data_IF_429874740154
#
_entry.id   IF_429874740154
#
_cell.length_a   1.000
_cell.length_b   1.000
_cell.length_c   1.000
_cell.angle_alpha   90.00
_cell.angle_beta   90.00
_cell.angle_gamma   90.00
#
_symmetry.space_group_name_H-M   'P 1'
#
loop_
_entity.id
_entity.type
_entity.pdbx_description
1 polymer ?
#
# COMPACT_ATOMS: atom_id res chain seq x y z
N UNK A 1 12.66 8.80 -18.17
CA UNK A 1 12.79 9.10 -17.01
C UNK A 1 12.02 9.81 -16.26
N UNK A 2 11.58 10.74 -17.35
CA UNK A 2 10.95 11.98 -16.91
C UNK A 2 9.54 12.20 -16.12
N UNK A 3 8.72 11.10 -16.14
CA UNK A 3 7.96 10.91 -15.07
C UNK A 3 8.39 10.11 -13.98
N UNK A 4 8.71 9.61 -13.52
CA UNK A 4 9.29 8.25 -12.09
C UNK A 4 9.05 9.17 -11.12
N UNK A 5 9.43 11.04 -10.64
CA UNK A 5 9.86 10.86 -9.97
C UNK A 5 7.93 11.97 -9.31
N UNK A 6 7.08 11.98 -10.37
CA UNK A 6 6.09 13.25 -10.22
C UNK A 6 4.97 11.67 -9.78
N UNK A 7 5.05 10.58 -10.27
CA UNK A 7 4.66 9.20 -9.83
C UNK A 7 5.00 8.66 -8.32
N UNK A 8 6.05 8.82 -8.18
CA UNK A 8 6.61 8.37 -6.72
C UNK A 8 5.91 10.03 -5.80
N UNK A 9 5.93 10.90 -5.98
CA UNK A 9 4.95 11.74 -5.41
C UNK A 9 4.30 11.92 -5.24
N UNK A 10 2.98 11.46 -6.21
CA UNK A 10 1.80 10.92 -6.43
C UNK A 10 1.45 10.10 -5.69
N UNK A 11 2.29 9.00 -5.36
CA UNK A 11 1.62 7.36 -4.48
C UNK A 11 2.21 8.19 -3.24
N UNK A 12 3.34 8.52 -2.96
CA UNK A 12 3.74 9.39 -1.33
C UNK A 12 2.63 10.02 -0.88
N UNK A 13 2.23 11.29 -1.96
CA UNK A 13 0.86 12.33 -1.72
C UNK A 13 -0.54 11.30 -1.08
N UNK A 14 -0.84 10.26 -2.06
CA UNK A 14 -1.97 9.47 -1.70
C UNK A 14 -1.65 8.92 -0.40
N UNK A 15 -0.80 7.95 -0.23
CA UNK A 15 -0.22 7.10 1.29
C UNK A 15 -0.31 7.99 2.36
N UNK A 16 0.36 9.56 2.17
CA UNK A 16 0.39 10.33 3.50
C UNK A 16 -1.24 10.58 3.45
N UNK A 17 -2.07 11.00 2.27
CA UNK A 17 -3.59 11.38 2.32
C UNK A 17 -4.53 10.01 3.16
N UNK A 18 -4.52 8.65 2.97
CA UNK A 18 -4.76 7.50 3.19
C UNK A 18 -4.56 7.30 4.89
N UNK A 19 -3.52 7.91 5.25
CA UNK A 19 -3.10 8.40 6.50
C UNK A 19 -3.50 8.75 7.82
N UNK A 20 -3.77 10.36 6.57
CA UNK A 20 -4.57 11.44 7.54
C UNK A 20 -6.53 11.05 7.36
N UNK A 21 -6.43 10.58 6.24
CA UNK A 21 -8.29 9.57 6.40
C UNK A 21 -8.13 8.65 7.44
N UNK A 22 -7.61 7.66 7.36
CA UNK A 22 -7.47 7.11 8.37
C UNK A 22 -7.56 7.06 10.04
N UNK A 23 -7.24 8.53 10.37
CA UNK A 23 -6.72 9.06 11.51
C UNK A 23 -8.22 9.92 11.93
N UNK A 24 -8.66 10.22 10.87
CA UNK A 24 -9.76 11.44 11.12
C UNK A 24 -11.41 10.41 11.32
N UNK A 25 -11.32 9.31 10.25
CA UNK A 25 -12.34 8.36 10.42
C UNK A 25 -11.94 7.18 11.52
N UNK A 26 -10.94 7.14 11.94
CA UNK A 26 -10.35 6.53 13.51
C UNK A 26 -10.56 4.33 12.85
N UNK A 27 -9.94 4.66 11.58
CA UNK A 27 -10.43 2.70 11.20
C UNK A 27 -8.72 2.48 10.74
N UNK A 28 -8.41 1.73 10.16
CA UNK A 28 -7.30 0.73 10.26
C UNK A 28 -6.51 1.60 9.15
N UNK A 29 -5.55 2.04 9.34
CA UNK A 29 -4.27 2.87 8.07
C UNK A 29 -4.56 1.91 6.80
N UNK A 30 -4.02 0.57 7.14
CA UNK A 30 -4.10 -0.19 5.79
C UNK A 30 -5.50 -0.77 4.95
N UNK A 31 -6.20 -0.50 5.78
CA UNK A 31 -7.75 -0.35 5.31
C UNK A 31 -7.84 1.11 4.50
N UNK A 32 -7.75 2.30 5.41
CA UNK A 32 -7.96 3.53 4.34
C UNK A 32 -6.90 3.68 3.31
N UNK A 33 -5.23 2.75 3.16
CA UNK A 33 -4.48 3.14 2.10
C UNK A 33 -5.22 2.03 0.59
N UNK A 34 -6.18 1.16 0.94
CA UNK A 34 -6.69 -0.04 -0.09
C UNK A 34 -7.62 0.80 -0.67
N UNK A 35 -8.80 1.60 0.20
CA UNK A 35 -9.73 2.40 -0.50
C UNK A 35 -9.24 3.61 -1.37
N UNK A 36 -8.39 4.52 -0.85
CA UNK A 36 -7.87 5.51 -1.15
C UNK A 36 -6.98 5.30 -2.44
N UNK A 37 -6.30 3.77 -2.57
CA UNK A 37 -5.60 3.57 -3.57
C UNK A 37 -6.54 3.18 -4.94
N UNK A 38 -7.62 2.54 -4.56
CA UNK A 38 -8.83 2.44 -5.20
C UNK A 38 -9.85 2.89 -5.69
N UNK A 39 -9.87 4.10 -5.20
CA UNK A 39 -10.63 5.27 -5.17
C UNK A 39 -9.79 6.01 -6.28
N UNK A 40 -8.62 6.46 -6.00
CA UNK A 40 -7.49 7.15 -7.20
C UNK A 40 -7.29 6.40 -8.51
N UNK A 41 -7.30 4.65 -8.54
CA UNK A 41 -6.92 4.28 -9.47
C UNK A 41 -8.58 4.43 -10.52
N UNK A 42 -9.22 4.64 -9.70
CA UNK A 42 -10.67 4.89 -10.63
C UNK A 42 -10.97 6.12 -11.43
N UNK A 43 -10.70 7.21 -9.91
CA UNK A 43 -10.41 8.21 -10.54
C UNK A 43 -9.60 8.98 -11.83
N UNK A 44 -8.39 8.47 -11.65
CA UNK A 44 -7.03 8.66 -12.33
C UNK A 44 -7.63 8.24 -13.77
N UNK A 45 -7.75 6.91 -13.51
CA UNK A 45 -8.71 5.73 -14.41
C UNK A 45 -9.42 6.29 -15.70
N UNK A 46 -10.32 6.99 -15.36
CA UNK A 46 -11.67 7.55 -16.01
C UNK A 46 -11.30 9.09 -16.66
N UNK A 47 -10.09 9.74 -16.09
CA UNK A 47 -9.73 11.13 -16.59
C UNK A 47 -8.25 10.98 -17.41
N UNK A 48 -7.48 10.50 -17.26
CA UNK A 48 -5.91 10.13 -17.56
C UNK A 48 -5.46 8.45 -18.35
N UNK A 49 -6.79 7.71 -18.24
CA UNK A 49 -6.09 6.38 -18.79
C UNK A 49 -6.05 5.57 -17.88
N UNK A 50 -6.57 4.35 -17.85
CA UNK A 50 -6.10 3.26 -16.82
C UNK A 50 -4.51 3.16 -16.05
N UNK A 51 -3.62 3.73 -17.14
CA UNK A 51 -1.67 3.89 -17.10
C UNK A 51 -1.59 4.66 -16.00
N UNK A 52 -2.12 5.94 -16.18
CA UNK A 52 -1.25 6.91 -15.51
C UNK A 52 -0.95 6.90 -13.70
N UNK A 53 -1.65 6.02 -13.26
CA UNK A 53 -0.63 5.53 -11.85
C UNK A 53 0.53 5.31 -12.01
N UNK A 54 0.56 4.61 -13.23
CA UNK A 54 1.93 3.45 -13.50
C UNK A 54 1.92 2.31 -12.31
N UNK A 55 1.05 1.74 -11.96
CA UNK A 55 0.71 0.56 -11.20
C UNK A 55 1.70 -0.71 -11.44
N UNK A 56 1.73 -0.39 -13.00
CA UNK A 56 1.79 -1.82 -13.70
C UNK A 56 4.21 -1.79 -13.95
N UNK A 57 4.75 -0.24 -13.57
CA UNK A 57 5.93 -0.22 -13.74
C UNK A 57 6.67 -1.26 -12.70
N UNK A 58 7.87 -1.49 -13.67
CA UNK A 58 8.94 -2.63 -13.16
C UNK A 58 9.68 -1.99 -11.42
N UNK A 59 9.58 -0.47 -11.32
CA UNK A 59 9.98 -0.28 -10.03
C UNK A 59 8.97 -0.51 -8.64
N UNK A 60 8.05 -0.15 -9.45
CA UNK A 60 7.02 -0.27 -8.36
C UNK A 60 6.38 -1.75 -7.90
N UNK A 61 6.83 -2.77 -9.16
CA UNK A 61 6.63 -4.03 -8.74
C UNK A 61 7.53 -4.62 -7.90
N UNK A 62 8.76 -4.39 -8.14
CA UNK A 62 10.05 -4.32 -7.77
C UNK A 62 9.93 -3.94 -5.65
N UNK A 63 9.39 -2.79 -5.56
CA UNK A 63 8.78 -1.93 -4.28
C UNK A 63 7.81 -2.78 -3.30
N UNK A 64 6.48 -3.30 -4.24
CA UNK A 64 5.50 -3.98 -3.90
C UNK A 64 6.13 -5.41 -3.50
N UNK A 65 6.65 -6.34 -3.95
CA UNK A 65 7.03 -7.39 -4.39
C UNK A 65 7.90 -7.20 -2.68
N UNK A 66 9.12 -7.06 -3.14
CA UNK A 66 10.26 -7.09 -1.81
C UNK A 66 9.19 -6.06 -0.47
N UNK A 67 8.71 -5.39 -0.33
CA UNK A 67 7.77 -4.70 0.37
C UNK A 67 6.96 -6.31 1.23
N UNK A 68 6.35 -7.16 0.41
CA UNK A 68 5.29 -7.77 0.81
C UNK A 68 5.89 -8.97 1.27
N UNK A 69 7.09 -9.46 0.49
CA UNK A 69 7.63 -10.72 1.13
C UNK A 69 9.01 -9.84 2.52
N UNK A 70 9.30 -8.55 2.75
CA UNK A 70 9.59 -8.24 4.13
C UNK A 70 8.23 -8.20 5.54
N UNK A 71 7.21 -8.03 4.82
CA UNK A 71 6.04 -7.59 6.04
C UNK A 71 5.51 -8.87 6.31
N UNK A 72 5.47 -10.24 5.11
CA UNK A 72 5.27 -11.13 5.82
C UNK A 72 6.03 -11.85 6.65
N UNK A 73 7.38 -11.92 6.25
CA UNK A 73 8.77 -12.41 7.21
C UNK A 73 8.48 -11.59 8.60
N UNK A 74 8.02 -10.47 8.85
CA UNK A 74 8.59 -9.49 9.93
C UNK A 74 6.71 -9.92 10.60
N UNK A 75 5.79 -10.20 10.22
CA UNK A 75 4.58 -10.65 10.75
C UNK A 75 4.68 -12.09 11.57
N UNK A 76 5.29 -12.64 10.48
CA UNK A 76 6.18 -14.45 11.40
C UNK A 76 7.10 -13.85 12.70
N UNK A 77 7.68 -12.99 12.69
CA UNK A 77 8.68 -12.78 13.36
C UNK A 77 8.18 -12.28 14.20
N UNK A 78 7.39 -11.85 14.69
CA UNK A 78 6.44 -10.80 15.88
C UNK A 78 5.73 -12.66 16.44
N UNK A 79 5.48 -13.57 15.61
CA UNK A 79 4.70 -14.19 16.25
C UNK A 79 5.68 -15.24 17.26
N UNK A 80 5.50 -15.91 18.84
CA UNK A 80 5.50 -16.14 19.85
C UNK A 80 5.39 -17.51 19.76
N UNK A 81 6.38 -18.54 19.38
CA UNK A 81 6.13 -19.75 19.77
C UNK A 81 5.31 -20.38 20.86
N UNK A 82 6.15 -19.88 21.95
CA UNK A 82 5.18 -20.41 22.46
C UNK A 82 3.40 -20.33 22.96
N UNK A 83 2.83 -18.88 23.21
CA UNK A 83 1.84 -18.88 22.29
C UNK A 83 0.85 -19.52 21.51
N UNK A 84 1.85 -19.49 20.50
CA UNK A 84 1.45 -20.15 19.29
C UNK A 84 0.95 -21.71 19.68
N UNK A 85 2.24 -22.49 20.68
CA UNK A 85 1.80 -23.59 20.92
C UNK A 85 0.74 -24.63 22.01
N UNK A 86 0.30 -22.95 22.79
CA UNK A 86 -0.47 -22.52 23.88
C UNK A 86 -1.99 -23.01 23.18
N UNK A 87 -2.22 -21.99 21.87
CA UNK A 87 -3.41 -21.79 21.36
C UNK A 87 -3.45 -22.21 19.79
N UNK A 88 -3.02 -23.37 19.70
CA UNK A 88 -2.94 -24.02 18.17
C UNK A 88 -4.38 -24.74 17.94
N UNK A 89 -4.86 -25.14 19.19
CA UNK A 89 -6.48 -25.63 18.96
C UNK A 89 -7.48 -24.49 19.47
#
# INVERSE_FOLDING_TARGET
>A
MDQVWFVAALWLFLALFAVLVANWLKISTALSEIVIGTVAQLAIGAFAGSEALGAKAPWIAFLAGTGAIVLTFLAGAELDPAVFRAKWK
#
